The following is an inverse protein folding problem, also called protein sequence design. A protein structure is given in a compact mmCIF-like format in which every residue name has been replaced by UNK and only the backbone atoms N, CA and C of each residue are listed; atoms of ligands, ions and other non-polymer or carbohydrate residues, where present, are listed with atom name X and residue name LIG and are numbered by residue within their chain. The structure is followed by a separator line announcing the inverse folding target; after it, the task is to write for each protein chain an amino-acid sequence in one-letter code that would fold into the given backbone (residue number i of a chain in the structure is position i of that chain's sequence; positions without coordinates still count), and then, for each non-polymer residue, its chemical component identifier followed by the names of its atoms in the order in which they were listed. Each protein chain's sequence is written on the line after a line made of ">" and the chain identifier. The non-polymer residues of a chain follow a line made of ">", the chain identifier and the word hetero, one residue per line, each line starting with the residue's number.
data_IF_338221655055
#
_entry.id   IF_338221655055
#
_cell.length_a   1.000
_cell.length_b   1.000
_cell.length_c   1.000
_cell.angle_alpha   90.00
_cell.angle_beta   90.00
_cell.angle_gamma   90.00
#
_symmetry.space_group_name_H-M   'P 1'
#
loop_
_entity.id
_entity.type
_entity.pdbx_description
1 polymer ?
#
# COMPACT_ATOMS: atom_id res chain seq x y z
N UNK A 1 24.45 -37.98 -9.04
CA UNK A 1 23.44 -37.66 -9.53
C UNK A 1 24.38 -35.81 -9.86
N UNK A 2 24.38 -35.43 -11.18
CA UNK A 2 24.55 -34.38 -11.62
C UNK A 2 23.57 -33.04 -11.54
N UNK A 3 23.98 -32.04 -10.22
CA UNK A 3 22.86 -31.47 -10.28
C UNK A 3 23.19 -30.11 -11.77
N UNK A 4 22.68 -30.25 -12.46
CA UNK A 4 22.30 -28.77 -13.46
C UNK A 4 22.18 -27.67 -13.13
N UNK A 5 23.34 -27.40 -12.34
CA UNK A 5 23.25 -26.04 -12.34
C UNK A 5 22.97 -25.07 -13.47
N UNK A 6 21.64 -24.62 -13.90
CA UNK A 6 21.08 -23.95 -14.56
C UNK A 6 22.23 -22.35 -14.51
N UNK A 7 22.93 -22.24 -15.46
CA UNK A 7 23.75 -20.75 -15.59
C UNK A 7 22.78 -19.90 -16.01
N UNK A 8 22.80 -18.94 -14.76
CA UNK A 8 21.62 -17.89 -14.98
C UNK A 8 21.96 -17.27 -15.49
N UNK A 9 21.76 -17.03 -17.12
CA UNK A 9 21.58 -15.86 -17.96
C UNK A 9 21.64 -14.40 -17.71
N UNK A 10 22.19 -13.70 -16.75
CA UNK A 10 22.02 -11.93 -16.44
C UNK A 10 22.46 -11.35 -18.10
N UNK A 11 21.72 -10.42 -17.87
CA UNK A 11 22.02 -9.33 -19.36
C UNK A 11 23.40 -8.95 -19.05
N UNK A 12 24.08 -8.42 -20.17
CA UNK A 12 25.44 -7.27 -19.66
C UNK A 12 25.17 -6.36 -19.00
N UNK A 13 24.29 -5.67 -18.82
CA UNK A 13 23.95 -4.23 -17.62
C UNK A 13 23.54 -5.05 -16.39
N UNK A 14 23.01 -5.83 -15.96
CA UNK A 14 23.00 -6.54 -14.70
C UNK A 14 24.35 -7.13 -14.68
N UNK A 15 25.15 -7.71 -15.33
CA UNK A 15 26.31 -8.14 -15.14
C UNK A 15 27.80 -6.53 -14.51
N UNK A 16 27.25 -5.74 -15.56
CA UNK A 16 28.53 -4.37 -15.05
C UNK A 16 27.61 -4.10 -13.83
N UNK A 17 26.43 -3.63 -13.29
CA UNK A 17 26.35 -3.13 -12.34
C UNK A 17 26.48 -4.29 -11.03
N UNK A 18 26.47 -5.27 -10.92
CA UNK A 18 27.03 -6.31 -10.09
C UNK A 18 28.43 -6.45 -10.11
N UNK A 19 28.85 -5.95 -10.70
CA UNK A 19 30.32 -6.31 -10.47
C UNK A 19 31.25 -5.71 -9.62
N UNK A 20 30.52 -4.55 -9.23
CA UNK A 20 31.13 -3.62 -8.36
C UNK A 20 30.28 -3.89 -6.80
N UNK A 21 29.37 -4.83 -6.55
CA UNK A 21 28.35 -4.86 -5.72
C UNK A 21 28.48 -6.08 -4.84
N UNK A 22 29.56 -6.38 -3.65
CA UNK A 22 29.95 -7.19 -2.74
C UNK A 22 28.76 -7.60 -2.36
N UNK A 23 28.25 -8.71 -2.10
CA UNK A 23 26.91 -9.10 -1.37
C UNK A 23 26.78 -9.31 0.30
N UNK A 24 28.13 -9.67 0.70
CA UNK A 24 28.61 -10.06 1.65
C UNK A 24 29.17 -8.64 2.89
N UNK A 25 29.50 -7.66 1.77
CA UNK A 25 29.77 -6.86 2.69
C UNK A 25 28.54 -6.16 3.55
N UNK A 26 28.77 -5.61 4.88
CA UNK A 26 27.83 -4.60 5.67
C UNK A 26 27.77 -3.36 5.36
N UNK A 27 26.89 -2.52 4.86
CA UNK A 27 27.05 -1.40 4.89
C UNK A 27 25.96 -0.77 5.71
N UNK A 28 26.74 0.68 5.85
CA UNK A 28 25.47 1.76 6.99
C UNK A 28 24.57 2.16 5.61
N UNK A 29 23.77 2.45 6.48
CA UNK A 29 22.72 2.68 5.78
C UNK A 29 22.76 4.04 4.82
N UNK A 30 23.94 4.98 5.06
CA UNK A 30 23.94 6.02 4.10
C UNK A 30 24.77 5.41 2.28
N UNK A 31 25.60 4.74 2.65
CA UNK A 31 26.44 3.88 1.62
C UNK A 31 25.71 2.92 0.74
N UNK A 32 24.71 2.02 1.92
CA UNK A 32 23.90 1.32 1.05
C UNK A 32 23.10 2.12 0.22
N UNK A 33 22.28 3.18 0.60
CA UNK A 33 21.54 4.56 -0.48
C UNK A 33 22.30 4.61 -1.31
N UNK A 34 23.32 5.46 -1.13
CA UNK A 34 23.96 5.61 -2.12
C UNK A 34 24.67 4.72 -3.42
N UNK A 35 24.97 3.65 -3.00
CA UNK A 35 25.09 2.29 -3.88
C UNK A 35 23.77 2.22 -4.79
N UNK A 36 22.71 2.01 -4.10
CA UNK A 36 21.16 1.70 -4.60
C UNK A 36 21.36 2.80 -5.55
N UNK A 37 20.95 3.76 -5.44
CA UNK A 37 21.11 5.13 -6.25
C UNK A 37 22.10 4.93 -7.71
N UNK A 38 23.65 4.62 -7.35
CA UNK A 38 24.63 4.59 -8.62
C UNK A 38 23.68 3.43 -9.42
N UNK A 39 23.85 2.56 -8.77
CA UNK A 39 22.54 1.22 -9.45
C UNK A 39 21.66 1.46 -10.43
N UNK A 40 20.46 2.21 -10.27
CA UNK A 40 19.45 2.84 -10.70
C UNK A 40 19.95 3.59 -12.23
N UNK A 41 20.27 3.16 -13.32
CA UNK A 41 19.89 3.39 -14.63
C UNK A 41 19.19 2.89 -15.33
N UNK A 42 18.00 2.33 -14.94
CA UNK A 42 16.96 1.91 -16.00
C UNK A 42 16.41 3.42 -16.86
N UNK A 43 15.81 3.42 -18.13
CA UNK A 43 15.38 4.44 -18.63
C UNK A 43 13.31 4.80 -18.42
N UNK A 44 13.09 4.65 -16.96
CA UNK A 44 12.18 4.40 -16.20
C UNK A 44 12.42 4.77 -15.09
N UNK A 45 10.95 5.11 -14.19
CA UNK A 45 11.33 5.91 -13.38
C UNK A 45 11.62 3.97 -12.46
N UNK A 46 12.03 4.02 -11.42
CA UNK A 46 12.69 2.52 -10.89
C UNK A 46 12.44 3.05 -9.39
N UNK A 47 11.58 1.81 -8.74
CA UNK A 47 11.09 2.30 -7.39
C UNK A 47 12.34 1.41 -6.06
N UNK A 48 12.09 2.31 -5.06
CA UNK A 48 12.81 1.43 -4.10
C UNK A 48 12.25 0.55 -2.81
N UNK A 49 12.75 -0.59 -2.85
CA UNK A 49 12.28 -1.35 -2.08
C UNK A 49 13.22 -1.41 -0.87
N UNK A 50 12.53 -1.69 0.26
CA UNK A 50 13.23 -1.73 1.64
C UNK A 50 12.88 -3.53 1.94
N UNK A 51 13.68 -4.34 3.29
CA UNK A 51 13.19 -5.21 3.13
C UNK A 51 13.87 -5.47 4.67
N UNK A 52 13.51 -6.02 5.48
CA UNK A 52 14.11 -5.98 7.10
C UNK A 52 13.86 -7.22 7.73
N UNK A 53 14.69 -7.98 7.67
CA UNK A 53 14.76 -8.99 8.26
C UNK A 53 14.08 -9.05 10.00
N UNK A 54 13.45 -9.43 11.13
CA UNK A 54 12.77 -8.60 12.14
C UNK A 54 13.72 -9.73 13.54
N UNK A 55 14.31 -11.15 12.68
CA UNK A 55 14.61 -11.69 14.12
C UNK A 55 13.25 -12.53 14.48
N UNK A 56 12.04 -12.53 14.02
CA UNK A 56 10.84 -13.22 14.97
C UNK A 56 10.43 -14.33 14.22
N UNK A 57 9.97 -15.53 14.98
CA UNK A 57 9.24 -16.54 14.90
C UNK A 57 7.44 -16.34 14.22
N UNK A 58 6.94 -15.56 12.73
CA UNK A 58 5.96 -15.27 12.64
C UNK A 58 4.68 -16.48 12.78
N UNK A 59 5.22 -17.78 13.18
CA UNK A 59 4.33 -19.10 13.61
C UNK A 59 3.61 -18.60 14.91
N UNK A 60 4.05 -17.89 15.67
CA UNK A 60 4.05 -17.72 17.18
C UNK A 60 2.75 -16.42 16.90
N UNK A 61 1.55 -16.70 17.33
CA UNK A 61 0.88 -15.43 16.96
C UNK A 61 0.87 -13.88 17.69
N UNK A 62 1.99 -14.11 18.96
CA UNK A 62 2.17 -13.10 19.73
C UNK A 62 3.45 -12.55 18.98
N UNK A 63 4.25 -13.10 18.01
CA UNK A 63 5.30 -12.25 17.42
C UNK A 63 5.02 -11.76 16.08
N UNK A 64 3.77 -11.83 15.79
CA UNK A 64 3.17 -11.38 14.44
C UNK A 64 3.31 -9.67 14.25
N UNK A 65 4.20 -9.22 12.95
CA UNK A 65 4.11 -7.95 13.35
C UNK A 65 3.50 -7.40 12.38
N UNK A 66 2.89 -6.09 12.41
CA UNK A 66 2.08 -5.54 11.44
C UNK A 66 1.61 -4.29 11.97
N UNK A 67 1.60 -3.15 11.47
CA UNK A 67 1.20 -1.76 11.14
C UNK A 67 1.05 -0.80 10.28
N UNK A 68 1.24 0.47 10.60
CA UNK A 68 1.23 1.23 9.87
C UNK A 68 2.35 2.44 9.85
N UNK A 69 2.74 3.05 8.99
CA UNK A 69 3.79 4.13 9.18
C UNK A 69 3.37 5.05 8.11
N UNK A 70 4.21 6.56 8.46
CA UNK A 70 4.00 7.76 7.94
C UNK A 70 5.30 7.76 6.67
N UNK A 71 5.30 8.12 6.00
CA UNK A 71 6.44 8.62 5.04
C UNK A 71 6.42 9.90 4.69
N UNK A 72 7.90 10.40 5.15
CA UNK A 72 7.30 11.86 5.03
C UNK A 72 7.37 12.45 3.65
N UNK A 73 7.99 11.89 2.84
CA UNK A 73 7.63 12.28 1.15
C UNK A 73 6.79 11.90 0.30
N UNK A 74 5.96 10.69 0.97
CA UNK A 74 5.11 9.13 0.72
C UNK A 74 6.19 8.63 -0.59
N UNK A 75 5.07 7.88 -1.21
CA UNK A 75 5.35 6.67 -2.21
C UNK A 75 5.63 7.13 -3.35
N UNK A 76 5.00 8.54 -3.67
CA UNK A 76 4.57 8.70 -5.21
C UNK A 76 3.68 8.01 -6.01
N UNK A 77 2.86 7.66 -5.82
CA UNK A 77 1.88 6.95 -6.20
C UNK A 77 0.38 7.15 -5.93
N UNK A 78 -0.65 7.69 -7.11
CA UNK A 78 -1.58 8.30 -7.07
C UNK A 78 -2.70 7.45 -6.68
N UNK A 79 -3.17 7.27 -5.73
CA UNK A 79 -4.49 6.48 -5.11
C UNK A 79 -5.72 7.31 -5.53
N UNK A 80 -6.41 6.31 -5.54
CA UNK A 80 -8.20 6.66 -5.83
C UNK A 80 -8.76 6.27 -4.35
N UNK A 81 -9.56 7.09 -4.02
CA UNK A 81 -9.83 7.56 -2.95
C UNK A 81 -11.64 7.02 -2.60
N UNK A 82 -12.11 6.66 -2.83
CA UNK A 82 -14.03 6.00 -2.00
C UNK A 82 -13.98 6.63 -0.60
N UNK A 83 -14.98 7.00 -0.54
CA UNK A 83 -15.62 7.75 1.22
C UNK A 83 -17.10 7.10 1.75
N UNK A 84 -16.95 6.27 2.04
CA UNK A 84 -18.52 5.92 2.82
C UNK A 84 -19.02 6.60 3.84
N UNK A 85 -19.33 7.76 3.81
CA UNK A 85 -19.94 8.94 4.49
C UNK A 85 -21.42 9.55 4.88
N UNK A 86 -21.76 9.65 6.04
CA UNK A 86 -22.96 10.90 6.09
C UNK A 86 -22.99 11.99 6.66
N UNK A 87 -24.12 12.95 6.27
CA UNK A 87 -24.03 14.31 6.92
C UNK A 87 -22.90 15.11 6.18
N UNK A 88 -22.31 15.74 7.76
CA UNK A 88 -21.10 16.88 7.48
C UNK A 88 -19.72 15.90 7.08
N UNK A 89 -19.42 14.66 7.27
CA UNK A 89 -18.94 14.03 6.63
C UNK A 89 -17.96 14.05 5.19
N UNK A 90 -19.42 14.04 4.24
CA UNK A 90 -19.57 13.90 2.83
C UNK A 90 -18.82 15.20 2.40
N UNK A 91 -19.14 16.63 3.14
CA UNK A 91 -18.95 17.76 3.42
C UNK A 91 -17.10 17.82 3.03
N UNK A 92 -16.76 17.12 4.15
CA UNK A 92 -15.21 16.95 4.78
C UNK A 92 -14.64 16.50 3.80
N UNK A 93 -15.12 15.05 2.97
CA UNK A 93 -14.13 14.71 2.22
C UNK A 93 -14.47 15.02 0.84
N UNK A 94 -15.24 15.47 0.14
CA UNK A 94 -15.23 16.29 -0.98
C UNK A 94 -13.87 17.53 -0.68
N UNK A 95 -13.96 18.24 0.42
CA UNK A 95 -13.16 19.22 0.48
C UNK A 95 -12.10 18.29 0.82
N UNK A 96 -11.65 17.36 1.23
CA UNK A 96 -10.56 16.46 1.26
C UNK A 96 -9.57 16.14 0.17
N UNK A 97 -10.25 15.92 -1.22
CA UNK A 97 -10.29 15.64 -2.50
C UNK A 97 -10.26 14.44 -2.32
N UNK A 98 -11.53 13.48 -1.75
CA UNK A 98 -11.41 12.55 -2.58
C UNK A 98 -12.59 12.18 -3.83
N UNK A 99 -12.17 11.06 -4.73
CA UNK A 99 -12.82 10.81 -5.27
C UNK A 99 -13.95 10.62 -6.18
N UNK A 100 -14.39 9.76 -5.21
CA UNK A 100 -16.08 9.30 -5.08
C UNK A 100 -16.40 9.33 -3.47
N UNK A 101 -17.15 9.82 -2.76
CA UNK A 101 -18.32 10.09 -1.91
C UNK A 101 -19.16 9.83 -2.49
N UNK A 102 -19.90 9.39 -1.04
CA UNK A 102 -21.46 8.35 -0.84
C UNK A 102 -21.91 8.22 0.25
N UNK A 103 -22.86 8.06 0.39
CA UNK A 103 -23.88 7.03 1.38
C UNK A 103 -24.25 5.54 1.36
N UNK A 104 -25.70 5.21 1.24
CA UNK A 104 -25.88 4.21 0.99
C UNK A 104 -26.24 4.31 -0.11
N UNK A 105 -26.21 5.06 -1.01
CA UNK A 105 -26.80 5.12 -2.33
C UNK A 105 -25.45 4.70 -3.28
N UNK A 106 -24.42 5.09 -2.57
CA UNK A 106 -22.91 4.37 -2.90
C UNK A 106 -23.39 2.56 -2.63
N UNK A 107 -23.01 2.51 -1.17
CA UNK A 107 -23.22 1.07 -1.00
C UNK A 107 -24.18 0.12 -2.02
N UNK A 108 -25.05 0.56 -2.29
CA UNK A 108 -26.26 0.12 -3.15
C UNK A 108 -25.91 -0.34 -4.68
N UNK A 109 -25.30 0.67 -5.47
CA UNK A 109 -24.11 0.47 -6.06
C UNK A 109 -23.07 -0.35 -6.11
N UNK A 110 -22.10 -0.36 -5.44
CA UNK A 110 -21.22 -1.22 -5.20
C UNK A 110 -22.07 -2.69 -5.18
N UNK A 111 -23.16 -2.71 -4.86
CA UNK A 111 -23.51 -4.30 -4.62
C UNK A 111 -24.09 -4.31 -5.98
N UNK A 112 -24.80 -3.58 -6.91
CA UNK A 112 -25.61 -4.25 -7.91
C UNK A 112 -24.05 -3.72 -9.23
N UNK A 113 -23.05 -3.73 -8.69
CA UNK A 113 -21.76 -4.02 -9.66
C UNK A 113 -21.63 -2.69 -10.55
N UNK A 114 -22.42 -1.65 -10.09
CA UNK A 114 -22.33 -0.23 -10.77
C UNK A 114 -21.28 -0.43 -11.69
N UNK A 115 -20.75 0.42 -12.54
CA UNK A 115 -19.55 1.05 -13.18
C UNK A 115 -19.26 2.05 -13.34
N UNK A 116 -20.37 3.02 -12.71
CA UNK A 116 -19.79 4.61 -12.90
C UNK A 116 -21.07 4.80 -11.39
N UNK A 117 -20.33 6.11 -10.52
CA UNK A 117 -21.36 6.68 -9.38
C UNK A 117 -21.34 8.32 -9.76
N UNK A 118 -22.39 9.25 -9.63
CA UNK A 118 -22.58 10.38 -10.10
C UNK A 118 -21.19 10.88 -11.12
N UNK A 119 -21.42 10.26 -12.11
CA UNK A 119 -21.06 10.24 -13.48
C UNK A 119 -18.83 10.20 -13.81
N UNK A 120 -19.04 9.39 -12.32
CA UNK A 120 -17.18 8.93 -12.24
C UNK A 120 -17.06 7.77 -12.54
N UNK A 121 -16.04 7.66 -13.20
CA UNK A 121 -16.20 5.45 -12.80
C UNK A 121 -15.99 5.23 -11.76
N UNK A 122 -16.63 4.23 -11.40
CA UNK A 122 -16.59 3.23 -9.91
C UNK A 122 -14.98 2.51 -9.91
N UNK A 123 -14.16 2.96 -10.09
CA UNK A 123 -12.29 2.76 -9.97
C UNK A 123 -12.06 3.80 -8.60
N UNK A 124 -11.47 2.54 -7.70
CA UNK A 124 -11.23 3.10 -6.34
C UNK A 124 -9.70 1.75 -5.98
N UNK A 125 -8.99 2.59 -5.23
CA UNK A 125 -7.98 1.72 -4.87
C UNK A 125 -8.29 1.19 -3.33
N UNK A 126 -8.89 2.08 -2.27
CA UNK A 126 -9.04 2.52 -1.36
C UNK A 126 -10.50 2.84 -0.84
N UNK A 127 -11.02 2.31 0.03
CA UNK A 127 -12.25 2.84 0.61
C UNK A 127 -12.00 3.51 1.92
N UNK A 128 -12.83 4.77 2.12
CA UNK A 128 -12.69 4.87 3.70
C UNK A 128 -13.94 5.03 4.02
N UNK A 129 -14.56 4.78 5.38
CA UNK A 129 -16.15 4.87 5.84
C UNK A 129 -15.57 5.42 7.15
N UNK A 130 -16.72 5.69 7.54
CA UNK A 130 -16.73 6.39 9.48
C UNK A 130 -17.43 5.65 10.24
N UNK A 131 -17.39 5.81 11.13
CA UNK A 131 -17.84 4.35 12.53
C UNK A 131 -19.57 4.17 12.01
N UNK A 132 -20.42 5.18 11.81
CA UNK A 132 -21.43 4.95 11.74
C UNK A 132 -22.51 4.13 10.36
N UNK A 133 -20.88 4.28 9.48
CA UNK A 133 -21.32 3.31 8.16
C UNK A 133 -20.53 1.68 8.23
N UNK A 134 -19.87 1.72 9.52
CA UNK A 134 -19.17 0.22 9.62
C UNK A 134 -20.68 -0.90 9.49
N UNK A 135 -21.56 -0.39 10.07
CA UNK A 135 -22.40 -2.12 10.30
C UNK A 135 -23.02 -2.45 8.46
N UNK A 136 -23.13 -1.12 7.73
CA UNK A 136 -23.06 -1.16 6.31
C UNK A 136 -22.31 -1.91 5.53
N UNK A 137 -20.67 -1.70 5.88
CA UNK A 137 -20.20 -2.04 5.02
C UNK A 137 -19.71 -4.02 5.17
N UNK A 138 -20.58 -4.53 6.19
CA UNK A 138 -20.30 -5.83 6.51
C UNK A 138 -21.40 -6.34 5.06
N UNK A 139 -22.64 -5.87 4.61
CA UNK A 139 -23.67 -6.15 3.44
C UNK A 139 -22.17 -6.18 1.64
N UNK A 140 -21.34 -5.15 1.87
CA UNK A 140 -20.72 -4.88 0.73
C UNK A 140 -19.20 -5.54 0.84
N UNK A 141 -18.77 -6.08 1.99
CA UNK A 141 -17.48 -7.03 1.98
C UNK A 141 -17.55 -7.71 0.90
N UNK A 142 -18.31 -8.89 0.55
CA UNK A 142 -17.90 -9.74 -0.61
C UNK A 142 -18.14 -9.37 -1.88
N UNK A 143 -18.23 -8.12 -1.77
CA UNK A 143 -18.21 -6.91 -3.09
C UNK A 143 -16.73 -6.62 -3.33
N UNK A 144 -16.39 -5.98 -2.14
CA UNK A 144 -15.25 -5.39 -2.27
C UNK A 144 -13.81 -6.30 -1.84
N UNK A 145 -13.81 -7.57 -1.31
CA UNK A 145 -13.03 -8.74 -1.02
C UNK A 145 -11.77 -8.02 -0.25
N UNK A 146 -10.47 -7.74 -0.56
CA UNK A 146 -9.63 -7.46 0.02
C UNK A 146 -9.35 -5.86 0.37
N UNK A 147 -10.61 -4.46 -0.41
CA UNK A 147 -10.52 -3.45 -0.24
C UNK A 147 -11.62 -3.05 1.23
N UNK A 148 -12.12 -4.07 1.59
CA UNK A 148 -13.35 -3.97 2.65
C UNK A 148 -12.68 -3.23 3.39
N UNK A 149 -12.93 -1.94 4.14
CA UNK A 149 -12.70 -1.35 5.13
C UNK A 149 -12.61 -1.94 6.39
N UNK A 150 -11.46 -1.27 7.21
CA UNK A 150 -11.02 -2.43 8.72
C UNK A 150 -10.68 -1.24 9.42
N UNK A 151 -10.84 -0.87 10.56
CA UNK A 151 -10.45 -0.65 11.96
C UNK A 151 -8.78 -0.81 12.42
N UNK A 152 -8.56 -1.98 11.59
CA UNK A 152 -7.24 -2.20 12.00
C UNK A 152 -6.04 -1.52 10.99
N UNK A 153 -6.62 -1.38 9.86
CA UNK A 153 -6.10 -0.39 8.49
C UNK A 153 -6.31 0.76 8.70
N UNK A 154 -7.08 1.45 10.14
CA UNK A 154 -7.24 2.68 9.92
C UNK A 154 -7.90 3.20 8.84
N UNK A 155 -9.13 2.57 7.91
CA UNK A 155 -9.83 2.96 7.25
C UNK A 155 -11.25 3.16 7.69
N UNK A 156 -11.61 3.10 8.78
CA UNK A 156 -12.85 2.90 9.42
C UNK A 156 -12.22 3.97 10.64
N UNK A 157 -12.82 5.17 10.58
CA UNK A 157 -12.62 6.60 11.16
C UNK A 157 -13.42 7.71 11.09
N UNK A 158 -13.55 8.79 11.83
CA UNK A 158 -14.31 9.60 12.22
C UNK A 158 -13.30 10.67 11.60
N UNK A 159 -12.28 11.08 11.20
CA UNK A 159 -11.26 11.51 10.79
C UNK A 159 -11.14 11.31 9.45
N UNK A 160 -12.31 11.58 8.59
CA UNK A 160 -12.33 11.51 7.38
C UNK A 160 -11.44 12.50 6.58
N UNK A 161 -11.68 13.86 6.68
CA UNK A 161 -10.28 14.49 5.97
C UNK A 161 -8.80 14.07 5.83
N UNK A 162 -8.48 13.92 7.24
CA UNK A 162 -7.07 13.80 7.27
C UNK A 162 -6.73 12.61 6.90
N UNK A 163 -6.94 11.78 7.20
CA UNK A 163 -7.53 10.20 6.22
C UNK A 163 -7.23 10.26 4.98
N UNK A 164 -8.33 11.19 3.98
CA UNK A 164 -8.39 10.98 2.80
C UNK A 164 -6.44 11.83 2.28
N UNK A 165 -6.30 12.98 2.69
CA UNK A 165 -5.22 13.54 2.48
C UNK A 165 -4.12 12.74 2.71
N UNK A 166 -3.93 11.92 4.19
CA UNK A 166 -2.99 10.90 4.39
C UNK A 166 -2.69 9.96 2.78
N UNK A 167 -4.02 9.57 2.64
CA UNK A 167 -3.75 8.39 1.20
C UNK A 167 -3.38 9.21 0.10
N UNK A 168 -4.31 10.24 -0.14
CA UNK A 168 -3.86 10.81 -1.75
C UNK A 168 -2.61 11.34 -1.41
N UNK A 169 -1.59 11.42 -0.68
CA UNK A 169 -0.18 11.82 -0.42
C UNK A 169 0.55 10.49 -0.87
N UNK A 170 -0.04 9.39 -0.80
CA UNK A 170 0.18 8.28 -1.16
C UNK A 170 1.80 8.10 0.68
N UNK A 171 1.71 8.66 1.56
CA UNK A 171 2.75 8.97 3.27
C UNK A 171 2.10 7.53 3.73
N UNK A 172 1.16 7.23 3.54
CA UNK A 172 0.60 6.04 4.81
C UNK A 172 1.24 4.44 3.74
N UNK A 173 2.10 3.81 4.88
CA UNK A 173 2.17 2.40 4.16
C UNK A 173 1.46 1.67 5.39
N UNK A 174 1.04 0.25 4.53
CA UNK A 174 1.08 -1.13 5.61
C UNK A 174 2.17 -1.28 5.22
N UNK A 175 3.48 -2.17 6.40
CA UNK A 175 3.89 -3.30 6.35
C UNK A 175 3.39 -4.52 7.37
N UNK A 176 3.39 -5.37 7.16
CA UNK A 176 3.55 -6.88 7.79
C UNK A 176 4.36 -7.82 7.33
N UNK A 177 5.19 -8.44 8.32
CA UNK A 177 6.37 -9.80 8.47
C UNK A 177 4.81 -10.96 7.57
N UNK A 178 6.03 -10.99 6.63
CA UNK A 178 6.05 -12.62 6.14
C UNK A 178 6.03 -13.96 7.36
N UNK A 179 5.96 -15.16 6.32
CA UNK A 179 6.02 -15.97 7.50
C UNK A 179 7.69 -16.55 7.46
N UNK A 180 8.75 -15.75 7.27
CA UNK A 180 10.27 -16.19 7.29
C UNK A 180 10.26 -14.84 8.03
N UNK A 181 9.65 -14.18 8.43
CA UNK A 181 9.94 -12.81 9.56
C UNK A 181 10.38 -11.12 9.21
N UNK A 182 10.35 -11.87 7.63
CA UNK A 182 10.75 -10.20 6.94
C UNK A 182 9.75 -9.75 6.67
N UNK A 183 9.42 -8.53 6.64
CA UNK A 183 9.10 -6.85 6.35
C UNK A 183 9.38 -6.48 5.23
N UNK A 184 8.30 -6.67 3.90
CA UNK A 184 9.30 -5.95 2.54
C UNK A 184 7.91 -4.65 2.49
N UNK A 185 8.55 -3.56 2.14
CA UNK A 185 7.55 -2.18 1.78
C UNK A 185 8.50 -1.38 0.64
N UNK A 186 7.82 -0.64 0.19
CA UNK A 186 8.21 0.28 -0.83
C UNK A 186 8.34 1.75 -0.21
N UNK A 187 9.33 2.25 -0.67
CA UNK A 187 9.45 3.63 0.38
C UNK A 187 10.14 4.50 -0.47
N UNK A 188 10.40 4.74 -2.34
CA UNK A 188 10.22 5.30 -2.97
C UNK A 188 10.11 5.14 -4.34
#
# INVERSE_FOLDING_TARGET
>A
MRINKKKERHSSRYKALTANVNKDTLLTFEEGLAQVKATANAKFVESVDLAICLGIDPRKGDQNVRGLTTLPHGTGKVRLVAVLAKGDHVKEAEAAGADIVGGEELITAIQNGAKEFGGKPMKFDVILATEDMAPQIGKIGRALGPKTPNKRNGTVTNAIGNAVKEIKSATRVEYRADKEGVVHMAIG
#
